data_IF_593949651183
#
_entry.id   IF_593949651183
#
_cell.length_a   1.000
_cell.length_b   1.000
_cell.length_c   1.000
_cell.angle_alpha   90.00
_cell.angle_beta   90.00
_cell.angle_gamma   90.00
#
_symmetry.space_group_name_H-M   'P 1'
#
loop_
_entity.id
_entity.type
_entity.pdbx_description
1 polymer ?
#
# COMPACT_ATOMS: atom_id res chain seq x y z
N UNK A 1 -16.73 -3.62 -16.48
CA UNK A 1 -14.95 -2.44 -15.95
C UNK A 1 -14.29 -2.87 -17.28
N UNK A 2 -14.21 -1.80 -17.52
CA UNK A 2 -12.79 -1.24 -18.46
C UNK A 2 -11.57 -0.64 -17.44
N UNK A 3 -10.07 -1.34 -17.97
CA UNK A 3 -9.06 -0.23 -17.49
C UNK A 3 -7.75 -0.93 -18.52
N UNK A 4 -6.80 0.01 -18.07
CA UNK A 4 -5.27 0.30 -18.43
C UNK A 4 -4.33 -0.18 -17.78
N UNK A 5 -3.73 -0.97 -18.27
CA UNK A 5 -2.20 -0.79 -16.99
C UNK A 5 -1.45 0.25 -17.49
N UNK A 6 -1.56 1.64 -16.13
CA UNK A 6 -1.05 2.97 -16.16
C UNK A 6 0.72 2.66 -15.94
N UNK A 7 1.15 4.07 -16.60
CA UNK A 7 2.46 4.32 -16.30
C UNK A 7 2.69 5.43 -16.49
N UNK A 8 3.04 6.17 -15.15
CA UNK A 8 2.94 7.55 -15.24
C UNK A 8 4.60 8.25 -14.90
N UNK A 9 4.99 9.38 -15.77
CA UNK A 9 6.53 10.20 -15.79
C UNK A 9 5.78 11.14 -15.02
N UNK A 10 7.11 11.24 -13.67
CA UNK A 10 6.98 12.56 -13.03
C UNK A 10 8.26 12.92 -13.23
N UNK A 11 8.65 14.12 -13.04
CA UNK A 11 9.83 15.29 -13.37
C UNK A 11 9.59 15.85 -11.43
N UNK A 12 11.11 16.08 -11.46
CA UNK A 12 11.24 16.64 -10.44
C UNK A 12 11.72 18.17 -10.70
N UNK A 13 11.15 19.44 -10.07
CA UNK A 13 11.56 20.15 -11.02
C UNK A 13 12.45 21.06 -10.09
N UNK A 14 12.69 22.31 -10.33
CA UNK A 14 13.97 23.33 -9.51
C UNK A 14 13.60 23.62 -8.34
N UNK A 15 11.78 24.01 -8.44
CA UNK A 15 11.08 24.50 -7.26
C UNK A 15 10.36 23.42 -6.30
N UNK A 16 11.30 22.47 -6.67
CA UNK A 16 10.93 21.10 -5.81
C UNK A 16 9.59 19.98 -5.65
N UNK A 17 8.95 20.77 -6.98
CA UNK A 17 7.55 20.21 -7.02
C UNK A 17 7.85 18.96 -8.14
N UNK A 18 6.67 17.87 -8.25
CA UNK A 18 6.68 16.97 -8.34
C UNK A 18 5.98 17.54 -10.36
N UNK A 19 5.86 17.29 -11.51
CA UNK A 19 5.35 17.39 -12.32
C UNK A 19 4.75 16.68 -12.95
N UNK A 20 3.71 15.81 -13.71
CA UNK A 20 3.37 14.58 -14.51
C UNK A 20 3.47 14.65 -15.64
N UNK A 21 3.97 14.41 -16.52
CA UNK A 21 4.90 14.51 -18.07
C UNK A 21 4.30 14.19 -19.18
N UNK A 22 4.27 13.06 -18.47
CA UNK A 22 3.34 11.41 -19.82
C UNK A 22 2.72 10.60 -18.90
N UNK A 23 1.63 10.34 -19.80
CA UNK A 23 1.15 8.60 -18.82
C UNK A 23 0.44 7.66 -19.91
N UNK A 24 1.33 6.35 -19.67
CA UNK A 24 1.20 5.68 -20.85
C UNK A 24 -0.33 5.02 -20.19
N UNK A 25 -0.93 4.34 -21.54
CA UNK A 25 -2.09 3.36 -21.04
C UNK A 25 -2.08 2.24 -21.56
N UNK A 26 -1.49 1.36 -21.20
CA UNK A 26 -1.53 -0.12 -21.83
C UNK A 26 -2.43 -0.91 -21.55
N UNK A 27 -2.49 -2.16 -23.12
CA UNK A 27 -3.32 -3.04 -22.68
C UNK A 27 -2.79 -4.30 -23.44
N UNK A 28 -2.72 -5.39 -22.98
CA UNK A 28 -2.44 -7.16 -23.17
C UNK A 28 -2.56 -6.56 -24.86
N UNK A 29 -2.19 -7.37 -26.07
CA UNK A 29 -2.09 -7.68 -27.47
C UNK A 29 -1.89 -8.68 -27.54
N UNK A 30 -2.84 -10.22 -27.64
CA UNK A 30 -2.15 -11.41 -27.96
C UNK A 30 -3.09 -11.70 -29.19
N UNK A 31 -2.28 -12.71 -30.06
CA UNK A 31 -2.77 -12.96 -31.12
C UNK A 31 -4.01 -13.68 -31.47
N UNK A 32 -5.09 -13.23 -32.01
CA UNK A 32 -6.23 -13.55 -31.79
C UNK A 32 -7.69 -12.59 -30.68
N UNK A 33 -6.35 -10.98 -30.24
CA UNK A 33 -7.67 -10.29 -29.66
C UNK A 33 -9.01 -9.88 -30.43
N UNK A 34 -10.19 -10.07 -29.61
CA UNK A 34 -11.54 -9.14 -30.20
C UNK A 34 -11.50 -7.84 -30.21
N UNK A 35 -11.02 -7.40 -29.20
CA UNK A 35 -10.63 -5.63 -28.88
C UNK A 35 -9.98 -4.82 -30.22
N UNK A 36 -10.13 -3.88 -31.09
CA UNK A 36 -10.03 -2.94 -31.69
C UNK A 36 -8.66 -2.26 -30.78
N UNK A 37 -8.98 -1.84 -29.37
CA UNK A 37 -8.79 -1.19 -28.85
C UNK A 37 -6.73 -1.05 -28.22
N UNK A 38 -6.11 0.13 -28.61
CA UNK A 38 -4.88 -0.14 -28.89
C UNK A 38 -3.91 0.37 -27.36
N UNK A 39 -2.84 0.70 -27.08
CA UNK A 39 -2.44 1.04 -26.27
C UNK A 39 -1.73 2.19 -26.90
N UNK A 40 -1.65 3.18 -25.88
CA UNK A 40 -1.57 4.99 -26.45
C UNK A 40 -0.70 5.63 -24.79
N UNK A 41 -0.09 6.17 -25.48
CA UNK A 41 0.47 7.97 -24.68
C UNK A 41 0.01 8.79 -24.91
N UNK A 42 -0.37 9.28 -23.58
CA UNK A 42 -1.07 10.70 -23.55
C UNK A 42 -0.08 11.74 -22.99
N UNK A 43 -0.21 13.16 -23.37
CA UNK A 43 0.83 14.21 -22.74
C UNK A 43 -0.18 14.99 -22.26
N UNK A 44 0.31 15.99 -21.32
CA UNK A 44 -0.16 17.14 -20.71
C UNK A 44 -0.76 17.83 -21.53
N UNK A 45 -2.14 18.60 -21.66
CA UNK A 45 -2.62 19.58 -22.43
C UNK A 45 -3.64 19.91 -21.54
N UNK A 46 -3.42 21.44 -21.66
CA UNK A 46 -4.51 22.27 -20.95
C UNK A 46 -6.17 22.82 -21.50
N UNK A 47 -5.88 22.59 -22.72
CA UNK A 47 -7.01 23.24 -24.00
C UNK A 47 -7.48 21.76 -24.75
N UNK A 48 -8.98 22.40 -25.55
CA UNK A 48 -9.54 21.19 -26.17
C UNK A 48 -9.90 19.89 -25.79
N UNK A 49 -10.34 19.45 -26.52
CA UNK A 49 -10.30 17.95 -26.24
C UNK A 49 -9.36 16.97 -25.57
N UNK A 50 -7.90 17.22 -25.87
CA UNK A 50 -6.66 16.66 -25.55
C UNK A 50 -6.28 17.23 -23.92
N UNK A 51 -6.84 17.70 -23.87
CA UNK A 51 -7.37 18.51 -22.37
C UNK A 51 -8.15 17.29 -21.20
N UNK A 52 -9.79 16.85 -21.71
CA UNK A 52 -10.50 16.10 -21.46
C UNK A 52 -9.55 14.56 -21.49
N UNK A 53 -9.21 14.21 -22.36
CA UNK A 53 -8.26 13.36 -23.12
C UNK A 53 -6.72 13.10 -21.82
N UNK A 54 -5.93 13.58 -21.39
CA UNK A 54 -5.56 14.02 -20.36
C UNK A 54 -5.76 14.16 -18.95
N UNK A 55 -7.13 14.53 -19.08
CA UNK A 55 -8.33 14.42 -17.35
C UNK A 55 -8.47 12.95 -17.16
N UNK A 56 -9.07 12.21 -18.45
CA UNK A 56 -9.07 10.61 -18.15
C UNK A 56 -7.92 9.85 -17.93
N UNK A 57 -6.96 10.17 -18.99
CA UNK A 57 -5.50 9.29 -18.60
C UNK A 57 -5.26 9.38 -16.91
N UNK A 58 -5.23 10.32 -16.57
CA UNK A 58 -4.96 10.82 -14.60
C UNK A 58 -6.44 9.69 -13.99
N UNK A 59 -7.18 9.67 -14.41
CA UNK A 59 -8.70 9.08 -14.07
C UNK A 59 -7.98 7.38 -13.87
N UNK A 60 -7.65 6.97 -15.11
CA UNK A 60 -7.33 5.65 -14.76
C UNK A 60 -6.11 5.25 -14.67
N UNK A 61 -5.35 5.86 -14.41
CA UNK A 61 -4.04 6.40 -13.29
C UNK A 61 -4.46 6.13 -11.69
N UNK A 62 -5.60 6.56 -11.55
CA UNK A 62 -5.62 6.97 -10.27
C UNK A 62 -6.63 5.64 -10.29
N UNK A 63 -7.37 4.95 -10.73
CA UNK A 63 -8.27 4.32 -10.50
C UNK A 63 -7.18 2.66 -10.37
N UNK A 64 -5.79 2.78 -10.63
CA UNK A 64 -5.12 2.19 -10.57
C UNK A 64 -4.54 1.84 -9.22
N UNK A 65 -4.20 3.25 -9.29
CA UNK A 65 -3.54 3.78 -7.79
C UNK A 65 -4.48 3.30 -6.22
N UNK A 66 -6.20 3.97 -6.45
CA UNK A 66 -7.16 3.56 -6.27
C UNK A 66 -6.96 1.75 -5.32
N UNK A 67 -7.03 1.52 -6.64
CA UNK A 67 -6.86 -0.08 -6.35
C UNK A 67 -5.66 -0.62 -5.32
N UNK A 68 -4.48 -0.25 -6.08
CA UNK A 68 -3.58 -1.15 -5.37
C UNK A 68 -3.43 0.07 -3.86
N UNK A 69 -3.67 0.99 -3.76
CA UNK A 69 -3.64 1.36 -2.12
C UNK A 69 -4.73 0.84 -1.32
N UNK A 70 -5.88 0.60 -1.81
CA UNK A 70 -6.57 -0.44 -0.55
C UNK A 70 -6.09 -1.76 -0.69
N UNK A 71 -6.12 -2.97 -1.94
CA UNK A 71 -5.89 -3.74 -1.62
C UNK A 71 -4.12 -4.15 -1.40
N UNK A 72 -3.38 -3.60 -1.24
CA UNK A 72 -1.93 -3.50 -1.33
C UNK A 72 -1.27 -3.14 -0.10
N UNK A 73 -1.62 -1.56 -0.33
CA UNK A 73 -0.50 -0.62 0.87
C UNK A 73 -1.32 -0.90 1.99
N UNK A 74 -2.69 -0.70 1.75
CA UNK A 74 -3.51 -0.79 2.63
C UNK A 74 -3.75 -2.60 3.44
N UNK A 75 -4.80 -3.11 2.88
CA UNK A 75 -5.04 -4.41 3.13
C UNK A 75 -3.97 -5.34 3.21
N UNK A 76 -3.46 -5.68 2.20
CA UNK A 76 -1.91 -6.41 2.60
C UNK A 76 -1.19 -6.44 3.19
N UNK A 77 -0.46 -5.09 3.04
CA UNK A 77 1.02 -5.27 3.85
C UNK A 77 0.51 -4.23 5.43
N UNK A 78 -0.31 -4.29 5.68
CA UNK A 78 -0.94 -4.00 7.08
C UNK A 78 -1.64 -4.92 8.05
N UNK A 79 -3.43 -4.57 7.62
CA UNK A 79 -4.02 -5.62 8.03
C UNK A 79 -3.62 -7.02 7.68
N UNK A 80 -3.77 -7.90 6.80
CA UNK A 80 -3.22 -9.09 6.59
C UNK A 80 -2.03 -9.41 7.13
N UNK A 81 -0.84 -8.64 6.81
CA UNK A 81 0.33 -9.18 6.83
C UNK A 81 0.45 -8.92 8.86
N UNK A 82 -0.26 -8.37 9.33
CA UNK A 82 0.18 -8.56 10.92
C UNK A 82 -0.75 -9.20 11.70
N UNK A 83 -1.39 -9.69 11.25
CA UNK A 83 -2.50 -10.88 11.66
C UNK A 83 -1.61 -12.13 11.96
N UNK A 84 -0.52 -12.66 11.69
CA UNK A 84 0.13 -13.72 11.84
C UNK A 84 0.98 -13.16 13.09
N UNK A 85 1.12 -12.36 13.27
CA UNK A 85 1.96 -11.51 14.18
C UNK A 85 1.59 -11.77 15.78
N UNK A 86 0.30 -11.72 15.58
CA UNK A 86 -0.76 -10.99 16.63
C UNK A 86 -0.88 -12.32 17.14
N UNK A 87 -1.40 -13.81 16.54
CA UNK A 87 -2.04 -14.90 16.66
C UNK A 87 -0.10 -15.17 17.21
N UNK A 88 0.68 -14.99 16.76
CA UNK A 88 2.11 -16.02 17.20
C UNK A 88 2.15 -15.21 18.79
N UNK A 89 2.24 -13.88 18.74
CA UNK A 89 2.44 -13.67 19.86
C UNK A 89 1.27 -14.11 21.40
N UNK A 90 0.64 -14.60 20.99
CA UNK A 90 -0.49 -14.92 22.06
C UNK A 90 -0.17 -16.52 22.38
N UNK A 91 0.34 -17.22 21.23
CA UNK A 91 0.24 -18.33 21.49
C UNK A 91 1.84 -18.44 22.27
N UNK A 92 2.60 -17.97 22.16
CA UNK A 92 4.25 -18.37 22.30
C UNK A 92 4.75 -17.18 23.25
N UNK A 93 4.47 -16.40 23.45
CA UNK A 93 4.79 -15.06 24.66
C UNK A 93 3.71 -15.42 26.00
N UNK A 94 4.18 -15.43 27.13
CA UNK A 94 3.35 -15.20 27.90
C UNK A 94 2.61 -13.74 28.33
N UNK A 95 2.31 -13.38 28.95
CA UNK A 95 1.24 -12.34 29.34
C UNK A 95 2.50 -11.46 30.49
N UNK A 96 3.28 -11.88 30.77
CA UNK A 96 4.60 -11.25 31.49
C UNK A 96 5.58 -11.66 30.63
N UNK A 97 5.68 -11.60 29.66
CA UNK A 97 6.81 -11.74 29.07
C UNK A 97 7.30 -10.46 28.60
N UNK A 98 8.63 -9.69 28.75
CA UNK A 98 8.91 -8.29 28.44
C UNK A 98 8.29 -8.20 26.43
N UNK A 99 8.52 -8.78 25.75
CA UNK A 99 8.07 -8.67 24.00
C UNK A 99 6.84 -8.54 23.58
N UNK A 100 5.89 -9.76 24.55
CA UNK A 100 4.74 -9.64 24.72
C UNK A 100 4.25 -7.74 25.36
N UNK A 101 4.32 -7.54 26.28
CA UNK A 101 4.49 -6.22 26.91
C UNK A 101 4.54 -5.26 25.51
N UNK A 102 5.88 -5.30 25.23
CA UNK A 102 6.50 -4.48 24.02
C UNK A 102 5.10 -4.11 22.94
N UNK A 103 4.47 -5.59 22.46
CA UNK A 103 4.26 -5.85 21.31
C UNK A 103 2.43 -5.75 20.95
N UNK A 104 2.02 -6.04 22.12
CA UNK A 104 0.63 -6.45 22.53
C UNK A 104 -0.53 -4.87 22.57
N UNK A 105 0.17 -3.63 22.59
CA UNK A 105 -0.36 -2.65 22.87
C UNK A 105 -0.86 -2.08 20.99
N UNK A 106 0.14 -2.83 20.32
CA UNK A 106 -0.11 -2.27 18.98
C UNK A 106 -0.60 -3.22 18.36
N UNK A 107 -1.04 -4.36 19.03
CA UNK A 107 -2.27 -5.63 18.12
C UNK A 107 -3.74 -5.61 18.69
N UNK A 108 -4.13 -4.04 19.37
CA UNK A 108 -5.58 -3.75 19.63
C UNK A 108 -6.24 -3.78 18.32
N UNK A 109 -7.36 -4.04 18.78
CA UNK A 109 -8.41 -3.97 17.25
C UNK A 109 -7.73 -5.06 15.97
N UNK A 110 -6.70 -5.30 16.04
CA UNK A 110 -6.38 -5.77 14.48
C UNK A 110 -7.62 -6.81 14.36
N UNK A 111 -6.96 -8.19 15.00
CA UNK A 111 -7.97 -9.69 14.67
C UNK A 111 -9.58 -9.07 14.46
N UNK A 112 -10.04 -8.12 15.41
CA UNK A 112 -11.38 -7.73 15.11
C UNK A 112 -11.36 -7.37 14.12
N UNK A 113 -11.01 -6.23 13.58
CA UNK A 113 -11.57 -5.53 12.25
C UNK A 113 -10.97 -6.51 11.04
N UNK A 114 -9.95 -7.41 11.16
CA UNK A 114 -9.91 -8.58 10.12
C UNK A 114 -10.72 -9.35 9.63
N UNK A 115 -11.53 -9.46 10.89
CA UNK A 115 -12.64 -10.72 11.22
C UNK A 115 -13.66 -9.82 10.04
N UNK A 116 -14.29 -8.55 10.86
CA UNK A 116 -14.92 -7.74 10.42
C UNK A 116 -15.21 -7.48 8.51
N UNK A 117 -13.77 -7.38 8.89
CA UNK A 117 -13.38 -7.34 6.86
C UNK A 117 -13.55 -8.45 5.90
N UNK A 118 -13.29 -9.71 6.47
CA UNK A 118 -13.45 -11.00 5.62
C UNK A 118 -15.07 -11.26 5.76
N UNK A 119 -15.68 -10.99 6.68
CA UNK A 119 -17.08 -11.03 6.92
C UNK A 119 -17.91 -10.30 6.08
N UNK A 120 -17.46 -8.95 5.49
CA UNK A 120 -18.44 -8.04 4.97
C UNK A 120 -17.72 -6.93 3.89
N UNK A 121 -16.17 -6.50 3.99
CA UNK A 121 -15.39 -5.84 3.34
C UNK A 121 -15.00 -6.39 2.49
N UNK A 122 -14.22 -7.54 2.03
CA UNK A 122 -13.39 -8.16 0.88
C UNK A 122 -13.90 -9.72 0.67
N UNK A 123 -14.95 -10.63 1.32
CA UNK A 123 -15.83 -11.39 0.69
C UNK A 123 -16.28 -11.33 -0.61
N UNK A 124 -16.90 -12.46 -1.03
CA UNK A 124 -17.34 -12.05 -2.52
C UNK A 124 -18.54 -12.28 -2.64
N UNK A 125 -18.76 -10.71 -3.39
CA UNK A 125 -19.90 -9.68 -3.28
C UNK A 125 -19.75 -9.00 -2.11
N UNK A 126 -18.97 -8.62 -1.37
CA UNK A 126 -18.72 -7.78 -0.10
C UNK A 126 -18.41 -6.28 -0.82
N UNK A 127 -17.81 -5.44 -0.02
CA UNK A 127 -17.99 -3.85 -0.03
C UNK A 127 -16.48 -3.51 -1.09
N UNK A 128 -15.47 -4.67 -1.17
CA UNK A 128 -14.81 -4.08 -2.03
C UNK A 128 -14.51 -4.36 -3.46
N UNK A 129 -15.15 -6.01 -3.70
CA UNK A 129 -15.71 -6.25 -4.91
C UNK A 129 -16.96 -6.30 -5.81
N UNK A 130 -17.61 -5.23 -4.93
CA UNK A 130 -18.51 -4.65 -5.34
C UNK A 130 -18.40 -2.87 -5.87
N UNK A 131 -17.64 -2.05 -5.29
CA UNK A 131 -17.39 -0.67 -5.38
C UNK A 131 -16.13 -0.44 -5.79
N UNK A 132 -15.02 -1.11 -6.20
CA UNK A 132 -13.16 -1.38 -6.89
C UNK A 132 -13.54 -1.67 -8.31
N UNK A 133 -12.38 -1.25 -9.12
CA UNK A 133 -12.16 -2.12 -10.78
C UNK A 133 -12.58 -3.01 -10.87
N UNK A 134 -11.88 -4.24 -9.47
CA UNK A 134 -10.85 -5.30 -9.49
C UNK A 134 -12.24 -6.02 -9.25
N UNK A 135 -12.74 -7.42 -10.18
CA UNK A 135 -13.52 -8.47 -9.89
C UNK A 135 -12.79 -9.51 -9.02
N UNK A 136 -11.44 -9.48 -9.06
CA UNK A 136 -10.16 -10.40 -8.94
C UNK A 136 -9.59 -9.51 -7.77
N UNK A 137 -10.14 -8.93 -7.04
CA UNK A 137 -9.53 -7.74 -6.17
C UNK A 137 -8.50 -8.33 -5.09
N UNK A 138 -9.21 -9.79 -4.34
CA UNK A 138 -7.95 -9.98 -3.51
C UNK A 138 -7.06 -11.09 -3.75
N UNK A 139 -7.74 -11.98 -5.00
CA UNK A 139 -6.27 -12.68 -5.90
C UNK A 139 -5.07 -12.02 -6.13
N UNK A 140 -5.66 -10.98 -6.80
CA UNK A 140 -4.21 -9.84 -6.70
C UNK A 140 -3.70 -9.61 -5.91
N UNK A 141 -3.96 -9.22 -4.32
CA UNK A 141 -3.22 -9.16 -3.06
C UNK A 141 -2.45 -10.38 -2.97
N UNK A 142 -2.75 -11.35 -2.75
CA UNK A 142 -1.96 -12.67 -3.02
C UNK A 142 -0.85 -12.92 -4.41
N UNK A 143 -1.35 -12.34 -5.55
CA UNK A 143 0.16 -12.45 -6.48
C UNK A 143 0.89 -11.46 -6.51
N UNK A 144 0.67 -10.05 -5.57
CA UNK A 144 1.71 -9.30 -5.25
C UNK A 144 2.22 -9.52 -3.64
N UNK A 145 2.13 -10.61 -3.38
CA UNK A 145 2.33 -10.81 -1.65
C UNK A 145 3.56 -11.98 -1.82
N UNK A 146 4.73 -10.78 -2.14
CA UNK A 146 6.13 -11.19 -1.90
C UNK A 146 7.02 -10.43 -0.79
N UNK A 147 5.90 -10.41 0.45
CA UNK A 147 6.58 -9.72 1.30
C UNK A 147 7.62 -10.04 1.80
N UNK A 148 8.77 -8.99 1.99
CA UNK A 148 10.29 -8.90 2.22
C UNK A 148 10.11 -8.17 3.59
N UNK A 149 9.82 -8.46 4.76
CA UNK A 149 9.69 -8.17 5.76
C UNK A 149 11.00 -6.97 6.60
N UNK A 150 12.33 -7.16 5.51
CA UNK A 150 13.17 -6.12 5.69
C UNK A 150 13.16 -5.08 5.09
N UNK A 151 12.45 -4.66 4.06
CA UNK A 151 11.69 -3.81 2.94
C UNK A 151 10.90 -3.04 3.81
N UNK A 152 10.28 -3.69 4.53
CA UNK A 152 9.22 -3.02 5.05
C UNK A 152 10.06 -1.82 6.12
N UNK A 153 10.50 -2.27 6.66
CA UNK A 153 11.53 -0.95 7.09
C UNK A 153 11.76 0.99 6.43
N UNK A 154 10.82 1.50 7.03
CA UNK A 154 10.80 2.37 6.33
C UNK A 154 12.09 3.28 5.07
N UNK A 155 13.80 3.32 6.16
CA UNK A 155 14.70 3.90 4.78
C UNK A 155 14.83 2.73 4.21
N UNK A 156 14.84 1.39 4.48
CA UNK A 156 14.74 0.30 3.40
C UNK A 156 13.92 0.64 1.74
N UNK A 157 12.56 0.73 2.57
CA UNK A 157 11.52 0.91 1.88
C UNK A 157 12.06 2.45 0.42
N UNK A 158 12.42 2.87 1.16
CA UNK A 158 12.72 4.90 0.24
C UNK A 158 13.98 4.56 -0.68
N UNK A 159 14.89 3.41 0.14
CA UNK A 159 15.90 2.95 -0.83
C UNK A 159 15.39 2.18 -1.93
N UNK A 160 15.10 1.41 -1.89
CA UNK A 160 14.58 0.05 -2.65
C UNK A 160 13.55 0.97 -3.95
N UNK A 161 12.73 1.85 -3.25
CA UNK A 161 12.07 2.99 -4.26
C UNK A 161 12.80 3.71 -5.34
N UNK A 162 14.10 4.14 -5.05
CA UNK A 162 15.17 4.87 -5.38
C UNK A 162 14.46 5.85 -5.08
N UNK A 163 13.82 6.37 -4.40
CA UNK A 163 13.84 8.10 -3.53
C UNK A 163 14.47 8.17 -2.53
N UNK A 164 15.58 7.62 -2.41
CA UNK A 164 16.62 8.08 -1.03
C UNK A 164 17.56 6.90 -1.31
N UNK A 165 18.61 7.55 -1.13
CA UNK A 165 20.29 7.04 -0.70
C UNK A 165 20.43 6.86 -0.01
N UNK A 166 21.53 5.98 0.75
CA UNK A 166 22.33 5.83 1.57
C UNK A 166 23.15 6.47 1.69
N UNK A 167 22.83 7.32 2.68
CA UNK A 167 23.88 8.69 3.69
C UNK A 167 24.30 8.36 5.15
N UNK A 168 25.70 8.03 5.56
CA UNK A 168 25.96 8.09 7.35
C UNK A 168 25.92 9.25 8.09
N UNK A 169 26.09 10.27 6.98
CA UNK A 169 26.18 11.25 7.51
C UNK A 169 25.03 12.56 7.73
N UNK A 170 23.90 11.72 7.49
CA UNK A 170 22.46 12.48 8.08
C UNK A 170 22.02 11.93 8.85
N UNK A 171 21.43 11.87 9.91
CA UNK A 171 20.72 11.82 10.78
C UNK A 171 19.75 10.92 11.36
N UNK A 172 19.59 9.93 9.88
CA UNK A 172 18.45 9.13 9.49
C UNK A 172 19.05 8.00 8.81
N UNK A 173 20.61 8.34 8.43
CA UNK A 173 21.23 7.38 7.86
C UNK A 173 21.13 7.49 6.45
N UNK A 174 19.87 8.34 5.85
CA UNK A 174 19.31 8.37 4.34
C UNK A 174 19.62 9.52 3.78
N UNK A 175 19.42 10.04 2.68
CA UNK A 175 19.32 11.35 2.17
C UNK A 175 18.06 11.18 1.27
N UNK A 176 17.24 11.75 1.53
CA UNK A 176 15.93 11.91 0.22
C UNK A 176 16.30 12.45 -0.59
N UNK A 177 15.83 12.17 -2.34
CA UNK A 177 15.80 12.47 -3.18
C UNK A 177 14.85 13.35 -3.96
N UNK A 178 14.09 13.33 -3.10
CA UNK A 178 12.59 14.74 -3.09
C UNK A 178 12.85 14.91 -1.45
N UNK A 179 13.44 16.20 -1.40
CA UNK A 179 13.73 16.54 0.15
C UNK A 179 12.21 16.93 0.30
N UNK A 180 11.52 17.73 -0.10
CA UNK A 180 9.95 18.21 0.72
C UNK A 180 9.47 17.04 -0.38
N UNK A 181 9.59 15.78 0.55
CA UNK A 181 9.06 14.25 0.43
C UNK A 181 8.30 14.20 2.16
N UNK A 182 7.26 14.99 2.00
CA UNK A 182 5.97 15.06 3.60
C UNK A 182 5.98 13.16 4.50
N UNK A 183 5.53 12.47 3.76
CA UNK A 183 5.48 10.90 3.62
C UNK A 183 6.69 10.76 4.51
N UNK A 184 7.94 11.08 3.71
CA UNK A 184 9.05 10.36 4.25
C UNK A 184 10.07 11.17 4.94
N UNK A 185 9.53 12.76 4.63
CA UNK A 185 10.00 13.25 5.94
C UNK A 185 9.63 13.01 7.34
N UNK A 186 8.60 12.91 7.41
CA UNK A 186 7.79 12.85 8.72
C UNK A 186 7.70 11.48 9.02
N UNK A 187 7.52 10.43 8.33
CA UNK A 187 7.90 8.84 8.58
C UNK A 187 9.56 8.64 9.48
N UNK A 188 10.16 9.47 8.87
CA UNK A 188 11.34 9.13 9.01
C UNK A 188 11.92 9.28 10.51
N UNK A 189 11.31 10.73 11.43
CA UNK A 189 11.34 11.07 12.46
C UNK A 189 10.51 10.28 13.48
N UNK A 190 9.18 10.02 12.82
CA UNK A 190 8.49 8.99 13.69
C UNK A 190 8.87 7.41 14.11
N UNK A 191 9.69 7.27 12.67
CA UNK A 191 10.82 5.41 12.89
C UNK A 191 11.98 6.05 13.66
N UNK A 192 12.72 7.05 13.60
CA UNK A 192 13.67 7.35 14.61
C UNK A 192 13.50 6.80 16.07
N UNK A 193 12.03 8.14 16.68
CA UNK A 193 11.46 7.77 17.67
C UNK A 193 11.56 6.23 18.25
N UNK A 194 10.79 5.45 17.30
CA UNK A 194 10.36 4.00 17.57
C UNK A 194 11.11 3.28 17.97
N UNK A 195 12.47 3.35 16.77
CA UNK A 195 13.51 3.05 16.66
C UNK A 195 14.22 3.35 18.38
N UNK A 196 14.40 4.46 18.79
CA UNK A 196 15.50 4.62 20.14
C UNK A 196 14.46 4.02 21.49
N UNK A 197 12.96 4.19 21.27
CA UNK A 197 12.34 3.75 22.23
C UNK A 197 12.55 1.97 21.74
N UNK A 198 12.57 1.05 21.53
CA UNK A 198 13.02 -0.24 21.25
C UNK A 198 14.01 -0.41 21.65
N UNK A 199 15.46 0.33 21.19
CA UNK A 199 16.56 0.51 21.21
C UNK A 199 17.12 0.62 23.01
N UNK A 200 16.28 1.30 23.60
CA UNK A 200 16.25 1.37 25.23
C UNK A 200 15.30 0.42 25.74
N UNK A 201 14.47 -0.27 25.15
CA UNK A 201 13.79 -1.03 26.20
C UNK A 201 14.32 -2.45 25.99
N UNK A 202 15.13 -3.06 24.52
CA UNK A 202 14.62 -4.30 24.63
C UNK A 202 16.40 -4.64 25.44
N UNK A 203 17.39 -3.85 25.99
CA UNK A 203 18.58 -3.99 26.63
C UNK A 203 17.96 -4.13 28.13
N UNK A 204 17.12 -3.69 28.49
CA UNK A 204 16.58 -3.72 30.04
C UNK A 204 16.20 -5.27 30.15
N UNK A 205 16.01 -6.39 29.40
CA UNK A 205 15.74 -7.96 29.48
C UNK A 205 16.52 -8.43 28.73
N UNK A 206 17.37 -8.14 27.86
CA UNK A 206 18.70 -8.77 26.98
C UNK A 206 19.89 -7.97 26.92
N UNK A 207 20.72 -7.95 27.41
CA UNK A 207 21.88 -7.46 27.46
C UNK A 207 22.72 -7.89 26.16
N UNK A 208 22.70 -9.54 26.24
CA UNK A 208 23.69 -9.85 24.75
C UNK A 208 22.97 -10.56 23.67
N UNK A 209 23.09 -11.50 22.68
CA UNK A 209 22.77 -12.45 22.34
C UNK A 209 22.51 -13.58 22.53
N UNK A 210 23.41 -13.70 23.93
CA UNK A 210 23.30 -14.80 24.26
C UNK A 210 22.40 -14.83 25.33
N UNK A 211 21.77 -14.01 25.74
CA UNK A 211 20.09 -13.97 26.41
C UNK A 211 19.05 -14.25 25.47
N UNK A 212 19.23 -14.15 24.35
CA UNK A 212 17.76 -14.01 23.27
C UNK A 212 18.12 -15.44 22.94
N UNK A 213 18.92 -16.05 22.73
CA UNK A 213 19.14 -17.29 22.05
C UNK A 213 18.26 -18.52 23.36
N UNK A 214 18.64 -18.40 24.43
CA UNK A 214 17.96 -19.66 25.04
C UNK A 214 16.38 -19.10 25.41
N UNK A 215 16.07 -18.20 25.22
CA UNK A 215 14.23 -17.68 25.10
C UNK A 215 13.72 -18.59 24.61
N UNK A 216 12.99 -19.39 24.82
CA UNK A 216 12.17 -20.27 24.29
C UNK A 216 11.33 -20.22 23.89
N UNK A 217 10.61 -19.43 24.62
CA UNK A 217 9.43 -18.49 24.24
C UNK A 217 8.97 -17.39 22.92
N UNK A 218 10.62 -16.84 23.03
CA UNK A 218 11.03 -15.86 21.92
C UNK A 218 11.53 -16.94 20.79
N UNK A 219 12.00 -17.49 20.63
CA UNK A 219 12.55 -18.85 19.55
C UNK A 219 11.00 -19.71 18.95
N UNK A 220 10.13 -20.30 19.58
CA UNK A 220 9.22 -20.93 18.86
C UNK A 220 7.86 -19.34 18.46
N UNK A 221 7.87 -18.38 19.46
CA UNK A 221 7.31 -17.15 18.99
C UNK A 221 7.55 -17.08 16.98
N UNK A 222 8.75 -16.75 17.31
CA UNK A 222 9.20 -16.41 15.94
C UNK A 222 9.15 -17.29 14.95
N UNK A 223 9.93 -18.71 14.91
CA UNK A 223 8.94 -20.08 14.10
C UNK A 223 7.91 -19.87 13.85
N UNK A 224 7.12 -19.81 14.80
CA UNK A 224 5.82 -20.01 14.28
C UNK A 224 5.34 -18.84 13.38
N UNK A 225 5.61 -17.70 13.67
CA UNK A 225 4.98 -16.53 12.92
C UNK A 225 6.14 -16.59 11.89
N UNK A 226 7.41 -17.21 11.80
CA UNK A 226 7.49 -17.55 9.83
C UNK A 226 7.16 -18.63 9.54
N UNK A 227 7.19 -19.96 9.81
CA UNK A 227 7.23 -21.05 8.80
C UNK A 227 5.66 -21.27 9.18
N UNK A 228 4.44 -20.59 9.86
CA UNK A 228 3.06 -21.01 9.74
C UNK A 228 2.87 -19.67 9.54
N UNK A 229 2.62 -18.71 9.84
CA UNK A 229 2.09 -17.15 10.01
C UNK A 229 2.09 -16.61 8.45
N UNK A 230 3.61 -16.91 8.29
CA UNK A 230 3.55 -16.45 6.88
C UNK A 230 4.41 -17.58 5.77
N UNK A 231 4.06 -18.57 5.99
CA UNK A 231 4.43 -19.93 5.65
C UNK A 231 4.86 -20.40 4.39
N UNK A 232 4.39 -19.86 3.55
CA UNK A 232 4.08 -20.05 2.17
C UNK A 232 5.80 -18.81 1.67
N UNK A 233 6.41 -18.73 2.67
CA UNK A 233 7.48 -17.49 2.75
C UNK A 233 8.41 -17.52 3.37
N UNK A 234 8.30 -18.71 4.10
CA UNK A 234 9.58 -19.55 4.92
C UNK A 234 10.73 -19.46 4.68
N UNK A 235 10.67 -19.95 3.02
CA UNK A 235 11.92 -20.27 2.65
C UNK A 235 13.13 -18.41 2.44
N UNK A 236 11.91 -17.43 1.67
CA UNK A 236 12.37 -16.27 1.41
C UNK A 236 12.69 -15.59 2.57
N UNK A 237 12.64 -15.70 3.77
CA UNK A 237 12.91 -15.42 5.05
C UNK A 237 13.71 -16.15 6.04
N UNK A 238 14.22 -17.13 5.31
CA UNK A 238 15.21 -18.72 6.29
C UNK A 238 16.41 -18.16 6.46
N UNK A 239 16.91 -16.95 6.15
CA UNK A 239 17.69 -16.57 6.68
C UNK A 239 17.87 -15.39 7.88
N UNK A 240 16.49 -14.92 8.11
CA UNK A 240 16.18 -14.34 9.48
C UNK A 240 15.79 -15.00 10.77
N UNK A 241 17.13 -15.07 11.70
CA UNK A 241 17.22 -15.66 12.99
C UNK A 241 16.76 -14.75 14.35
N UNK A 242 16.10 -14.91 14.81
CA UNK A 242 15.67 -14.24 15.54
C UNK A 242 16.50 -14.76 16.93
N UNK A 243 18.40 -14.78 17.15
CA UNK A 243 18.88 -15.75 17.83
C UNK A 243 20.09 -14.49 18.05
N UNK A 244 19.92 -13.04 17.73
CA UNK A 244 20.53 -12.23 17.78
C UNK A 244 19.66 -11.15 18.52
N UNK A 245 20.41 -10.27 19.31
CA UNK A 245 19.52 -8.85 19.86
C UNK A 245 19.41 -8.03 18.69
N UNK A 246 20.36 -7.94 17.56
CA UNK A 246 20.05 -7.05 16.16
C UNK A 246 18.90 -7.18 15.70
N UNK A 247 18.51 -8.51 15.76
CA UNK A 247 17.81 -8.80 14.96
C UNK A 247 16.29 -8.93 15.72
N UNK A 248 16.10 -8.87 16.79
CA UNK A 248 15.04 -8.68 17.92
C UNK A 248 14.79 -7.10 17.94
N UNK A 249 15.75 -6.61 18.04
CA UNK A 249 16.02 -4.83 17.78
C UNK A 249 14.98 -4.61 16.55
N UNK A 250 15.70 -5.22 15.24
CA UNK A 250 15.43 -4.56 13.73
C UNK A 250 13.60 -5.20 13.57
N UNK A 251 13.01 -6.00 14.18
CA UNK A 251 11.70 -7.01 14.40
C UNK A 251 10.99 -6.21 15.17
N UNK A 252 11.69 -5.59 16.14
CA UNK A 252 10.24 -5.07 17.36
C UNK A 252 10.42 -3.58 16.76
N UNK A 253 11.18 -3.35 15.92
CA UNK A 253 10.83 -1.92 15.28
C UNK A 253 10.17 -1.77 13.86
N UNK A 254 10.23 -3.09 13.64
CA UNK A 254 9.36 -3.42 12.32
C UNK A 254 8.23 -4.10 12.48
N UNK A 255 7.52 -4.19 13.64
CA UNK A 255 6.20 -4.61 13.93
C UNK A 255 5.41 -3.66 14.15
N UNK A 256 6.71 -2.48 14.76
CA UNK A 256 5.92 -1.05 15.65
C UNK A 256 5.81 0.08 13.88
N UNK A 257 6.68 -0.52 13.51
CA UNK A 257 6.30 0.60 12.03
C UNK A 257 5.36 0.52 10.86
N UNK A 258 5.63 -0.83 10.90
CA UNK A 258 3.88 -1.59 10.25
C UNK A 258 2.96 -0.72 10.40
N UNK A 259 2.62 -0.46 11.88
CA UNK A 259 1.33 -0.42 12.12
C UNK A 259 1.05 0.95 12.66
N UNK A 260 1.98 1.76 12.51
CA UNK A 260 1.77 3.13 12.33
C UNK A 260 1.56 3.94 10.89
N UNK A 261 2.26 2.83 10.23
CA UNK A 261 2.46 3.18 8.42
C UNK A 261 0.72 2.58 8.02
N UNK A 262 -0.02 1.60 8.96
CA UNK A 262 -1.08 1.26 8.40
C UNK A 262 -2.36 2.33 8.98
N UNK A 263 -1.52 3.07 9.89
CA UNK A 263 -3.03 4.39 10.11
C UNK A 263 -3.48 5.97 9.07
N UNK A 264 -1.96 5.75 8.17
CA UNK A 264 -1.88 7.01 7.37
C UNK A 264 -2.94 6.54 5.98
N UNK A 265 -2.39 5.43 5.17
CA UNK A 265 -3.31 4.77 3.90
C UNK A 265 -5.13 5.57 4.65
N UNK A 266 -5.53 4.51 5.88
CA UNK A 266 -6.41 5.07 6.33
C UNK A 266 -7.29 6.29 6.82
N UNK A 267 -6.03 7.57 7.33
CA UNK A 267 -6.81 8.42 7.78
C UNK A 267 -6.84 9.65 6.80
N UNK A 268 -6.45 9.40 5.35
CA UNK A 268 -6.35 10.03 4.34
C UNK A 268 -7.01 9.46 3.48
N UNK A 269 -7.85 8.46 3.58
CA UNK A 269 -8.83 7.44 2.57
C UNK A 269 -10.20 8.99 2.58
N UNK A 270 -10.74 9.02 3.28
CA UNK A 270 -11.71 9.85 3.31
C UNK A 270 -10.94 11.68 2.99
N UNK A 271 -9.90 12.24 3.48
CA UNK A 271 -9.61 13.74 3.45
C UNK A 271 -9.47 13.77 1.48
N UNK A 272 -9.08 12.66 0.68
CA UNK A 272 -8.68 12.40 -0.28
C UNK A 272 -10.10 12.00 -1.61
N UNK A 273 -10.29 10.69 -0.77
CA UNK A 273 -11.68 9.99 -1.69
C UNK A 273 -12.90 10.45 -1.35
N UNK A 274 -13.54 11.40 -0.38
CA UNK A 274 -14.56 11.36 -0.27
C UNK A 274 -15.06 12.44 -1.40
N UNK A 275 -14.44 13.03 -2.33
CA UNK A 275 -14.80 13.44 -3.63
C UNK A 275 -14.26 12.54 -4.45
N UNK A 276 -15.45 11.44 -5.29
CA UNK A 276 -15.03 10.49 -5.96
C UNK A 276 -14.14 10.77 -7.31
N UNK A 277 -14.08 12.02 -7.46
CA UNK A 277 -13.52 12.13 -9.61
C UNK A 277 -12.21 12.45 -8.67
N UNK A 278 -11.60 12.45 -7.75
CA UNK A 278 -10.21 12.95 -6.73
C UNK A 278 -9.61 11.39 -6.64
N UNK A 279 -10.44 10.24 -6.24
CA UNK A 279 -10.12 9.00 -6.19
C UNK A 279 -11.02 7.96 -6.87
N UNK A 280 -11.35 7.82 -7.84
CA UNK A 280 -12.00 7.20 -8.76
C UNK A 280 -11.45 5.84 -8.01
N UNK A 281 -12.66 5.13 -8.11
CA UNK A 281 -12.50 3.70 -7.41
C UNK A 281 -12.33 2.42 -8.76
N UNK A 282 -12.92 2.76 -9.43
CA UNK A 282 -13.55 2.01 -10.71
C UNK A 282 -13.70 3.04 -12.19
N UNK A 283 -12.83 2.06 -13.30
CA UNK A 283 -13.29 2.63 -14.24
C UNK A 283 -13.98 1.95 -15.68
N UNK A 284 -15.12 2.34 -16.13
CA UNK A 284 -16.24 1.93 -16.84
C UNK A 284 -16.04 1.33 -18.13
N UNK A 285 -15.51 2.44 -19.00
CA UNK A 285 -15.20 2.21 -20.51
C UNK A 285 -13.83 2.64 -20.40
N UNK A 286 -13.08 2.36 -21.83
CA UNK A 286 -11.99 2.66 -22.32
C UNK A 286 -11.98 4.04 -22.84
N UNK A 287 -11.04 4.99 -23.62
CA UNK A 287 -10.74 5.60 -24.12
C UNK A 287 -11.49 6.18 -25.63
N UNK A 288 -12.77 6.62 -25.89
CA UNK A 288 -13.13 6.41 -27.39
C UNK A 288 -12.45 6.46 -28.53
N UNK A 289 -12.71 6.11 -29.52
CA UNK A 289 -12.13 6.23 -30.99
C UNK A 289 -12.80 7.71 -31.99
N UNK A 290 -11.80 8.35 -32.51
CA UNK A 290 -12.44 9.74 -32.66
C UNK A 290 -13.58 9.43 -33.73
N UNK A 291 -14.54 10.29 -34.12
CA UNK A 291 -15.77 9.80 -34.64
C UNK A 291 -17.13 9.18 -34.10
N UNK A 292 -16.64 8.72 -32.91
CA UNK A 292 -17.88 8.30 -32.11
C UNK A 292 -18.78 9.04 -31.31
N UNK A 293 -20.39 8.89 -31.07
CA UNK A 293 -20.88 10.08 -30.37
C UNK A 293 -20.45 9.73 -28.57
N UNK A 294 -19.49 8.61 -27.82
CA UNK A 294 -18.51 9.40 -27.23
C UNK A 294 -17.24 10.21 -27.31
N UNK A 295 -16.56 9.97 -28.46
CA UNK A 295 -15.43 11.19 -28.64
C UNK A 295 -16.16 12.73 -28.49
N UNK A 296 -17.47 12.90 -29.12
CA UNK A 296 -17.70 14.05 -29.51
C UNK A 296 -19.00 14.65 -27.76
N UNK A 297 -18.95 13.58 -27.09
CA UNK A 297 -18.97 14.16 -25.35
C UNK A 297 -17.92 14.55 -24.72
N UNK A 298 -16.86 13.96 -25.10
CA UNK A 298 -15.67 14.62 -24.68
C UNK A 298 -15.04 16.26 -25.22
N UNK A 299 -16.00 16.16 -26.58
CA UNK A 299 -15.68 17.60 -26.50
C UNK A 299 -16.96 18.36 -26.17
N UNK A 300 -17.80 18.11 -26.49
CA UNK A 300 -19.06 18.70 -25.68
C UNK A 300 -19.41 18.80 -24.21
N UNK A 301 -18.99 17.86 -23.35
CA UNK A 301 -19.34 17.73 -22.29
C UNK A 301 -18.20 17.19 -21.27
N UNK A 302 -17.26 17.62 -21.59
CA UNK A 302 -16.37 16.92 -20.85
C UNK A 302 -16.48 16.03 -19.01
N UNK A 303 -17.45 16.89 -18.18
CA UNK A 303 -17.36 16.46 -17.34
C UNK A 303 -18.26 15.47 -17.36
N UNK A 304 -19.72 15.00 -18.28
CA UNK A 304 -20.54 14.03 -18.66
C UNK A 304 -19.31 12.89 -19.07
N UNK A 305 -18.32 13.28 -19.83
CA UNK A 305 -17.74 11.84 -19.94
C UNK A 305 -16.83 11.31 -18.96
N UNK A 306 -16.54 12.80 -18.43
CA UNK A 306 -15.29 12.16 -16.77
C UNK A 306 -16.23 11.27 -15.67
N UNK A 307 -17.61 11.44 -15.50
CA UNK A 307 -18.30 11.05 -14.42
C UNK A 307 -19.23 9.52 -15.42
N UNK A 308 -19.09 9.52 -16.54
CA UNK A 308 -19.43 8.04 -17.56
C UNK A 308 -18.14 7.22 -17.33
N UNK A 309 -17.03 7.52 -17.38
CA UNK A 309 -16.17 6.25 -16.96
C UNK A 309 -15.43 6.21 -16.16
N UNK A 310 -15.77 7.25 -14.79
CA UNK A 310 -15.38 6.72 -13.17
C UNK A 310 -16.69 6.08 -12.29
N UNK A 311 -16.34 5.77 -11.33
CA UNK A 311 -17.34 4.97 -10.78
C UNK A 311 -18.73 5.54 -10.52
N UNK A 312 -19.59 4.57 -10.78
CA UNK A 312 -21.00 4.94 -11.12
C UNK A 312 -22.08 5.61 -10.07
N UNK A 313 -22.99 6.48 -9.95
CA UNK A 313 -23.33 7.07 -8.64
C UNK A 313 -24.14 6.05 -7.75
N UNK A 314 -24.68 5.22 -8.26
CA UNK A 314 -25.04 3.68 -7.49
C UNK A 314 -24.28 3.13 -6.54
N UNK A 315 -22.69 2.82 -6.95
CA UNK A 315 -21.65 2.55 -6.05
C UNK A 315 -20.88 3.62 -5.22
N UNK A 316 -21.06 4.70 -5.47
CA UNK A 316 -20.61 5.97 -5.20
C UNK A 316 -20.89 6.48 -3.60
N UNK A 317 -21.92 5.98 -3.31
CA UNK A 317 -22.65 5.75 -1.57
C UNK A 317 -22.04 5.36 -1.14
N UNK A 318 -21.94 3.85 -1.35
CA UNK A 318 -21.51 2.81 -0.61
C UNK A 318 -19.47 3.09 -0.20
N UNK A 319 -18.85 3.19 -1.48
CA UNK A 319 -17.47 3.74 -1.82
C UNK A 319 -17.49 4.41 -0.21
N UNK A 320 -17.76 5.79 -0.34
CA UNK A 320 -17.58 7.31 -0.06
C UNK A 320 -18.26 6.91 1.84
N UNK A 321 -19.13 5.83 1.95
CA UNK A 321 -19.69 5.67 3.23
C UNK A 321 -18.44 4.44 4.06
N UNK A 322 -17.65 3.78 3.39
CA UNK A 322 -16.85 3.16 3.60
C UNK A 322 -15.48 3.50 4.26
N UNK A 323 -15.07 4.74 3.34
CA UNK A 323 -13.96 5.14 3.60
C UNK A 323 -14.29 6.41 4.76
N UNK A 324 -15.63 7.06 4.74
CA UNK A 324 -15.79 7.55 6.04
C UNK A 324 -15.61 6.93 7.46
N UNK A 325 -15.89 5.45 7.80
CA UNK A 325 -15.86 4.55 8.96
C UNK A 325 -14.73 4.55 9.24
#
# INVERSE_FOLDING_TARGET
RNTYATRTILFLREDGTLKPVAIELSLPHSAGDLSAAVSQVVLPAKEGVESTIWLLAKAYVIVNDSCYHQLMSHWLNTHAAMEPFVIATHRHLSVLHPIYKLLTPHYRNNMNINALARQSLINANGIIETTFALKYSVEMSSAVYELVFTDQALPADLIKRGVAIKDPSTPHGVRLLIEDYPYAADGLEIWAAIKTWVQEYVPLYYARDDDVKPDSELQHWWKEAVEKGHGDLKDSHGGLSCRHLKTLLKFASLSYGLLQLSMQPLIWSYPYGGLIMNRPTASRRLLPEKGTPEYEEMINNHEKAYLRTITSSCRLSLAVSVIEI
#
